data_IF_357050948713
#
_entry.id   IF_357050948713
#
_cell.length_a   1.000
_cell.length_b   1.000
_cell.length_c   1.000
_cell.angle_alpha   90.00
_cell.angle_beta   90.00
_cell.angle_gamma   90.00
#
_symmetry.space_group_name_H-M   'P 1'
#
loop_
_entity.id
_entity.type
_entity.pdbx_description
1 polymer ?
#
# COMPACT_ATOMS: atom_id res chain seq x y z
N UNK A 1 -26.65 -0.32 16.36
CA UNK A 1 -26.31 -1.13 15.52
C UNK A 1 -26.19 -0.25 14.34
N UNK A 2 -24.71 -0.55 13.63
CA UNK A 2 -24.13 0.22 12.91
C UNK A 2 -24.57 -0.73 11.26
N UNK A 3 -25.08 0.19 10.43
CA UNK A 3 -25.78 -0.09 8.91
C UNK A 3 -24.31 -0.73 8.37
N UNK A 4 -24.59 -1.47 7.33
CA UNK A 4 -23.72 -2.46 6.49
C UNK A 4 -22.67 -1.17 5.97
N UNK A 5 -23.23 0.04 5.68
CA UNK A 5 -22.14 1.36 4.36
C UNK A 5 -21.31 1.69 5.99
N UNK A 6 -21.58 2.06 7.46
CA UNK A 6 -21.12 2.91 8.18
C UNK A 6 -19.96 1.57 8.60
N UNK A 7 -20.32 0.38 8.26
CA UNK A 7 -19.02 -0.26 9.10
C UNK A 7 -18.11 -0.81 8.03
N UNK A 8 -18.26 -0.81 6.44
CA UNK A 8 -17.98 -0.68 5.60
C UNK A 8 -16.93 0.30 5.44
N UNK A 9 -17.42 1.73 5.54
CA UNK A 9 -16.96 3.07 5.81
C UNK A 9 -15.35 2.95 6.34
N UNK A 10 -15.37 2.29 7.65
CA UNK A 10 -14.77 1.90 8.93
C UNK A 10 -14.00 0.58 8.44
N UNK A 11 -13.99 -0.02 7.42
CA UNK A 11 -13.60 -1.19 7.25
C UNK A 11 -11.90 -0.30 6.37
N UNK A 12 -12.59 0.40 5.40
CA UNK A 12 -12.22 1.05 4.20
C UNK A 12 -10.90 2.01 4.83
N UNK A 13 -11.41 2.76 5.64
CA UNK A 13 -10.53 4.11 6.71
C UNK A 13 -9.50 2.74 7.49
N UNK A 14 -9.71 2.10 7.88
CA UNK A 14 -8.58 1.19 8.54
C UNK A 14 -7.55 0.81 7.12
N UNK A 15 -7.74 0.09 6.60
CA UNK A 15 -7.51 -0.21 5.29
C UNK A 15 -5.76 1.06 4.33
N UNK A 16 -7.19 2.24 4.37
CA UNK A 16 -6.42 3.24 3.81
C UNK A 16 -5.43 4.14 5.11
N UNK A 17 -5.30 3.89 6.60
CA UNK A 17 -4.41 3.93 7.62
C UNK A 17 -3.46 2.95 7.33
N UNK A 18 -3.77 1.73 7.60
CA UNK A 18 -2.78 0.74 7.33
C UNK A 18 -1.53 0.91 6.27
N UNK A 19 -2.49 0.46 5.09
CA UNK A 19 -1.68 0.77 3.57
C UNK A 19 -0.87 2.22 3.34
N UNK A 20 -1.62 3.55 4.07
CA UNK A 20 -0.80 4.62 4.16
C UNK A 20 0.57 4.61 5.30
N UNK A 21 0.08 4.29 6.11
CA UNK A 21 1.58 4.14 7.09
C UNK A 21 2.73 2.82 6.67
N UNK A 22 2.24 1.87 6.00
CA UNK A 22 3.29 0.75 4.92
C UNK A 22 3.74 1.60 3.95
N UNK A 23 3.35 2.51 3.25
CA UNK A 23 3.46 3.50 1.86
C UNK A 23 4.68 4.24 2.72
N UNK A 24 4.17 4.73 3.72
CA UNK A 24 5.16 6.00 4.05
C UNK A 24 6.83 5.15 4.85
N UNK A 25 6.06 4.04 5.09
CA UNK A 25 7.85 3.21 5.88
C UNK A 25 8.56 2.60 4.68
N UNK A 26 8.25 2.82 3.21
CA UNK A 26 9.02 2.25 2.41
C UNK A 26 9.83 3.78 2.09
N UNK A 27 11.27 3.37 2.30
CA UNK A 27 12.15 4.26 2.12
C UNK A 27 12.83 3.38 0.68
N UNK A 28 12.24 3.73 -0.61
CA UNK A 28 12.82 3.47 -1.77
C UNK A 28 14.51 3.98 -2.21
N UNK A 29 14.76 5.03 -1.64
CA UNK A 29 15.62 5.96 -1.58
C UNK A 29 17.16 5.31 -0.85
N UNK A 30 16.85 4.68 0.66
CA UNK A 30 17.36 3.95 0.82
C UNK A 30 18.27 2.53 0.58
N UNK A 31 17.00 1.84 -0.14
CA UNK A 31 17.29 0.22 -0.72
C UNK A 31 18.20 0.82 -2.17
N UNK A 32 17.81 2.06 -3.17
CA UNK A 32 18.46 2.42 -4.13
C UNK A 32 20.10 2.36 -3.66
N UNK A 33 20.46 3.46 -2.81
CA UNK A 33 21.66 3.57 -2.19
C UNK A 33 22.78 1.99 -2.05
N UNK A 34 21.73 1.14 -0.97
CA UNK A 34 22.21 -0.10 -1.00
C UNK A 34 22.58 -0.90 -2.44
N UNK A 35 21.54 -0.96 -3.61
CA UNK A 35 22.09 -1.62 -4.46
C UNK A 35 23.47 -0.39 -5.21
N UNK A 36 23.44 0.39 -5.35
CA UNK A 36 24.60 1.33 -6.22
C UNK A 36 25.96 0.35 -5.02
N UNK A 37 25.92 0.44 -3.83
CA UNK A 37 27.25 -0.09 -3.21
C UNK A 37 27.60 -1.71 -3.69
N UNK A 38 26.43 -2.19 -3.33
CA UNK A 38 26.34 -4.16 -4.12
C UNK A 38 27.25 -3.47 -5.34
N UNK A 39 26.60 -2.82 -6.35
CA UNK A 39 27.06 -2.63 -7.80
C UNK A 39 29.07 -2.20 -7.55
N UNK A 40 29.04 -1.79 -6.45
CA UNK A 40 30.59 -1.52 -6.55
C UNK A 40 31.54 -2.51 -5.87
N UNK A 41 31.37 -2.80 -4.53
CA UNK A 41 31.65 -3.66 -4.29
C UNK A 41 31.62 -5.46 -4.29
N UNK A 42 30.81 -5.74 -5.00
CA UNK A 42 30.45 -7.10 -5.71
C UNK A 42 31.82 -7.51 -6.44
N UNK A 43 32.23 -9.13 -5.92
CA UNK A 43 33.15 -9.76 -6.69
C UNK A 43 32.99 -9.90 -8.17
N UNK A 44 31.50 -10.11 -8.64
CA UNK A 44 31.04 -10.36 -9.95
C UNK A 44 29.71 -10.00 -10.42
N UNK A 45 29.18 -10.11 -11.35
CA UNK A 45 28.10 -9.27 -11.90
C UNK A 45 27.17 -10.10 -11.62
N UNK A 46 27.35 -11.56 -11.44
CA UNK A 46 25.97 -12.38 -10.66
C UNK A 46 25.71 -12.40 -9.61
N UNK A 47 26.79 -12.21 -8.99
CA UNK A 47 26.73 -11.96 -7.55
C UNK A 47 25.96 -10.86 -6.71
N UNK A 48 26.26 -8.99 -7.79
CA UNK A 48 26.20 -8.12 -8.12
C UNK A 48 24.05 -8.17 -7.97
N UNK A 49 23.36 -8.85 -9.32
CA UNK A 49 22.41 -9.16 -9.75
C UNK A 49 21.56 -10.01 -9.13
N UNK A 50 21.98 -10.77 -8.25
CA UNK A 50 21.40 -12.01 -6.94
C UNK A 50 20.88 -10.74 -5.88
N UNK A 51 21.74 -9.97 -5.70
CA UNK A 51 21.64 -9.25 -4.29
C UNK A 51 20.85 -7.99 -4.92
N UNK A 52 21.34 -7.64 -5.49
CA UNK A 52 19.36 -6.31 -6.40
C UNK A 52 18.56 -6.76 -6.52
N UNK A 53 18.62 -7.85 -7.14
CA UNK A 53 17.32 -8.50 -7.50
C UNK A 53 16.62 -9.15 -6.40
N UNK A 54 17.29 -9.66 -4.95
CA UNK A 54 16.61 -9.66 -3.45
C UNK A 54 16.07 -8.58 -2.93
N UNK A 55 16.65 -7.54 -3.46
CA UNK A 55 16.52 -6.08 -2.65
C UNK A 55 15.23 -5.70 -3.34
N UNK A 56 15.01 -5.66 -4.26
CA UNK A 56 13.88 -4.97 -5.33
C UNK A 56 12.64 -6.00 -5.18
N UNK A 57 12.83 -7.20 -4.95
CA UNK A 57 12.09 -8.05 -4.40
C UNK A 57 11.25 -7.52 -3.09
N UNK A 58 12.31 -7.35 -2.24
CA UNK A 58 11.19 -7.26 -0.88
C UNK A 58 10.73 -6.10 -1.11
N UNK A 59 11.51 -4.77 -1.83
CA UNK A 59 10.91 -2.95 -1.69
C UNK A 59 9.80 -3.84 -3.08
N UNK A 60 9.27 -3.94 -3.85
CA UNK A 60 8.45 -4.39 -4.78
C UNK A 60 7.09 -4.79 -3.93
N UNK A 61 7.65 -5.79 -3.52
CA UNK A 61 6.79 -6.56 -2.20
C UNK A 61 5.55 -6.10 -1.65
N UNK A 62 6.13 -5.02 -0.55
CA UNK A 62 6.22 -4.38 0.45
C UNK A 62 4.94 -2.83 0.15
N UNK A 63 5.57 -2.39 -0.94
CA UNK A 63 5.43 -1.26 -1.72
C UNK A 63 3.96 -1.50 -2.64
N UNK A 64 4.31 -2.79 -3.25
CA UNK A 64 2.41 -3.29 -3.78
C UNK A 64 1.28 -3.38 -2.51
N UNK A 65 2.05 -4.30 -1.02
CA UNK A 65 0.59 -4.50 -0.46
C UNK A 65 0.14 -3.44 -0.07
N UNK A 66 1.44 -2.29 0.27
CA UNK A 66 1.19 -0.48 0.69
C UNK A 66 -0.19 -0.13 -0.13
N UNK A 67 0.13 0.17 -1.69
CA UNK A 67 -0.64 0.22 -2.57
C UNK A 67 -1.65 -0.35 -2.47
N UNK A 68 -1.58 -1.83 -2.53
CA UNK A 68 -3.23 -2.44 -2.89
C UNK A 68 -4.24 -1.49 -1.65
N UNK A 69 -3.72 -1.73 -0.52
CA UNK A 69 -4.47 -1.17 0.61
C UNK A 69 -4.87 -0.24 0.35
N UNK A 70 -4.17 0.76 0.15
CA UNK A 70 -4.76 2.28 -0.21
C UNK A 70 -5.62 2.39 -1.21
N UNK A 71 -5.26 1.60 -2.36
CA UNK A 71 -6.32 1.76 -3.54
C UNK A 71 -7.82 1.49 -2.99
N UNK A 72 -7.75 -0.35 -2.67
CA UNK A 72 -9.12 -1.04 -2.11
C UNK A 72 -9.52 0.21 -1.32
N UNK A 73 -8.84 0.24 0.11
CA UNK A 73 -9.43 1.55 1.24
C UNK A 73 -10.07 2.65 0.53
N UNK A 74 -9.16 3.31 -0.33
CA UNK A 74 -10.43 4.41 -1.35
C UNK A 74 -10.99 4.32 -1.77
N UNK A 75 -11.16 3.06 -2.32
CA UNK A 75 -12.85 3.19 -3.53
C UNK A 75 -13.87 2.37 -2.20
N UNK A 76 -13.44 1.51 -1.35
CA UNK A 76 -14.19 1.10 -0.19
C UNK A 76 -15.09 2.37 0.23
N UNK A 77 -13.83 3.57 0.73
CA UNK A 77 -14.63 4.59 1.03
C UNK A 77 -15.48 5.43 0.63
N UNK A 78 -15.10 5.46 -1.40
CA UNK A 78 -15.76 6.27 -2.05
C UNK A 78 -17.30 5.80 -2.44
N UNK A 79 -17.14 4.59 -1.95
CA UNK A 79 -18.38 3.73 -2.28
C UNK A 79 -19.53 3.76 -0.99
N UNK A 80 -18.53 3.78 -0.27
CA UNK A 80 -19.76 3.66 1.35
C UNK A 80 -20.55 5.26 1.31
N UNK A 81 -19.95 6.28 1.02
CA UNK A 81 -19.99 7.61 1.30
C UNK A 81 -20.99 7.77 0.30
N UNK A 82 -21.24 7.44 -1.21
CA UNK A 82 -22.08 7.62 -2.01
C UNK A 82 -23.29 6.59 -1.15
N UNK A 83 -22.99 5.64 -1.06
CA UNK A 83 -23.94 4.79 -0.48
C UNK A 83 -25.15 5.22 0.79
N UNK A 84 -23.93 5.97 1.55
CA UNK A 84 -24.86 6.94 2.57
C UNK A 84 -25.64 7.88 2.08
N UNK A 85 -24.93 8.86 1.00
CA UNK A 85 -25.63 9.80 0.24
C UNK A 85 -27.33 9.45 -0.44
N UNK A 86 -26.81 8.54 -1.29
CA UNK A 86 -28.09 7.95 -1.78
C UNK A 86 -29.06 7.25 -0.78
N UNK A 87 -28.43 6.80 0.66
CA UNK A 87 -30.21 6.24 1.40
C UNK A 87 -31.15 7.70 1.86
N UNK A 88 -30.34 8.93 1.77
CA UNK A 88 -31.42 10.33 2.52
C UNK A 88 -31.66 10.61 1.33
N UNK A 89 -33.15 10.22 0.61
CA UNK A 89 -33.49 11.18 0.25
C UNK A 89 -35.46 11.34 0.82
N UNK A 90 -35.93 10.33 1.21
CA UNK A 90 -36.89 9.96 1.60
C UNK A 90 -37.58 8.42 2.39
N UNK A 91 -36.91 7.68 3.16
CA UNK A 91 -37.21 6.56 4.02
C UNK A 91 -37.19 7.05 5.95
N UNK A 92 -38.03 7.77 6.19
CA UNK A 92 -38.78 7.93 7.29
C UNK A 92 -40.08 8.98 7.17
#
# INVERSE_FOLDING_TARGET
>A
MKNKSQLLLIIGIISLVIGGYLYFQADGDAINEKNVQISETATSAEEAAREISANNRKEVGGNSIAMFLMGLGGAIVLVSIINMVKKDPEQN
#
